data_IF_419880259489
#
_entry.id   IF_419880259489
#
_cell.length_a   1.000
_cell.length_b   1.000
_cell.length_c   1.000
_cell.angle_alpha   90.00
_cell.angle_beta   90.00
_cell.angle_gamma   90.00
#
_symmetry.space_group_name_H-M   'P 1'
#
loop_
_entity.id
_entity.type
_entity.pdbx_description
1 polymer ?
#
# COMPACT_ATOMS: atom_id res chain seq x y z
N UNK A 1 -56.69 12.87 5.40
CA UNK A 1 -55.35 13.26 5.20
C UNK A 1 -54.29 12.36 5.31
N UNK A 2 -53.46 11.63 4.85
CA UNK A 2 -52.06 11.10 5.46
C UNK A 2 -51.27 11.82 4.62
N UNK A 3 -50.31 12.99 5.22
CA UNK A 3 -49.31 12.92 4.09
C UNK A 3 -48.32 11.77 4.79
N UNK A 4 -47.77 11.02 3.58
CA UNK A 4 -46.54 10.46 3.65
C UNK A 4 -45.14 11.58 3.61
N UNK A 5 -44.42 11.67 4.78
CA UNK A 5 -42.72 12.25 5.12
C UNK A 5 -42.47 11.52 4.13
N UNK A 6 -41.89 11.89 3.05
CA UNK A 6 -40.44 11.57 3.24
C UNK A 6 -38.97 11.95 3.48
N UNK A 7 -38.43 10.55 4.50
CA UNK A 7 -37.61 11.03 5.32
C UNK A 7 -36.73 11.70 4.41
N UNK A 8 -36.02 13.33 5.23
CA UNK A 8 -34.77 13.68 4.35
C UNK A 8 -33.32 12.71 3.88
N UNK A 9 -33.20 12.66 2.46
CA UNK A 9 -31.79 11.83 2.35
C UNK A 9 -30.86 12.04 3.34
N UNK A 10 -30.24 11.26 3.96
CA UNK A 10 -29.33 10.67 5.28
C UNK A 10 -28.12 11.55 4.54
N UNK A 11 -27.48 12.81 5.18
CA UNK A 11 -26.25 13.04 4.72
C UNK A 11 -25.22 12.10 4.16
N UNK A 12 -24.75 11.91 3.28
CA UNK A 12 -23.85 10.94 2.31
C UNK A 12 -22.36 12.52 2.85
N UNK A 13 -21.72 11.69 3.88
CA UNK A 13 -20.23 12.06 4.00
C UNK A 13 -19.56 10.83 2.97
N UNK A 14 -19.30 11.31 1.95
CA UNK A 14 -18.54 11.44 0.83
C UNK A 14 -16.38 10.71 1.70
N UNK A 15 -16.43 9.24 1.88
CA UNK A 15 -16.03 8.45 2.33
C UNK A 15 -14.20 9.64 2.12
N UNK A 16 -13.61 9.63 3.50
CA UNK A 16 -12.04 10.41 3.18
C UNK A 16 -11.40 9.94 1.63
N UNK A 17 -11.22 10.72 1.08
CA UNK A 17 -10.94 10.67 -0.45
C UNK A 17 -9.49 9.67 -0.10
N UNK A 18 -9.91 8.54 -0.94
CA UNK A 18 -8.78 7.15 -1.20
C UNK A 18 -7.00 8.39 -1.49
N UNK A 19 -7.20 9.45 -2.38
CA UNK A 19 -6.27 10.91 -2.58
C UNK A 19 -5.22 10.89 -1.91
N UNK A 20 -5.34 10.78 -0.61
CA UNK A 20 -4.38 11.61 0.42
C UNK A 20 -3.67 10.21 1.05
N UNK A 21 -4.48 9.10 1.01
CA UNK A 21 -3.46 7.83 1.43
C UNK A 21 -2.55 7.22 -0.14
N UNK A 22 -3.02 7.53 -0.84
CA UNK A 22 -2.33 6.98 -1.95
C UNK A 22 -1.28 8.39 -2.62
N UNK A 23 -1.49 9.70 -2.79
CA UNK A 23 -0.46 10.72 -2.27
C UNK A 23 0.52 10.85 -1.53
N UNK A 24 0.81 10.18 -0.25
CA UNK A 24 1.31 10.10 0.72
C UNK A 24 2.32 8.98 0.52
N UNK A 25 1.64 7.80 -0.04
CA UNK A 25 2.41 6.93 -0.26
C UNK A 25 3.26 6.69 -1.59
N UNK A 26 2.84 7.51 -2.15
CA UNK A 26 3.78 7.76 -3.72
C UNK A 26 4.96 8.94 -3.23
N UNK A 27 4.65 9.67 -2.44
CA UNK A 27 5.56 10.78 -2.12
C UNK A 27 6.29 9.99 -1.63
N UNK A 28 6.44 9.04 -0.68
CA UNK A 28 7.33 8.54 -0.14
C UNK A 28 8.23 6.93 -0.55
N UNK A 29 7.43 6.76 -1.84
CA UNK A 29 8.04 5.76 -2.85
C UNK A 29 9.11 6.66 -3.45
N UNK A 30 8.96 8.06 -4.08
CA UNK A 30 9.78 8.72 -4.56
C UNK A 30 11.12 9.45 -4.02
N UNK A 31 10.88 9.83 -2.40
CA UNK A 31 11.51 9.87 -1.55
C UNK A 31 13.09 8.98 -1.25
N UNK A 32 12.23 7.47 -1.10
CA UNK A 32 13.24 6.52 -1.69
C UNK A 32 13.78 6.03 0.20
N UNK A 33 14.75 5.36 0.47
CA UNK A 33 14.89 4.45 1.47
C UNK A 33 15.97 5.57 2.80
N UNK A 34 16.68 6.48 1.97
CA UNK A 34 17.33 7.05 2.34
C UNK A 34 16.91 8.30 3.71
N UNK A 35 15.16 8.25 3.86
CA UNK A 35 14.46 9.65 4.45
C UNK A 35 13.79 8.45 5.01
N UNK A 36 13.99 8.64 6.51
CA UNK A 36 12.89 7.58 7.10
C UNK A 36 11.63 8.29 7.31
N UNK A 37 11.13 9.53 7.28
CA UNK A 37 10.40 10.09 7.07
C UNK A 37 9.72 9.41 6.12
N UNK A 38 10.08 8.97 4.97
CA UNK A 38 9.70 8.54 3.47
C UNK A 38 9.32 7.03 3.62
N UNK A 39 10.66 6.45 4.63
CA UNK A 39 9.79 5.09 4.97
C UNK A 39 8.57 4.89 5.71
N UNK A 40 8.19 5.67 6.52
CA UNK A 40 7.32 6.13 7.27
C UNK A 40 6.02 6.16 6.65
N UNK A 41 6.28 7.25 5.69
CA UNK A 41 4.43 7.35 4.97
C UNK A 41 4.45 6.16 4.10
N UNK A 42 5.36 5.28 3.43
CA UNK A 42 5.02 4.45 2.87
C UNK A 42 4.55 3.38 3.83
N UNK A 43 4.43 2.81 4.50
CA UNK A 43 4.29 2.07 5.48
C UNK A 43 2.89 2.44 6.07
N UNK A 44 2.74 4.01 6.23
CA UNK A 44 1.65 4.08 7.15
C UNK A 44 0.40 4.03 5.77
N UNK A 45 0.63 4.67 4.93
CA UNK A 45 -0.12 4.32 3.61
C UNK A 45 -0.39 2.86 3.24
N UNK A 46 0.08 2.21 2.93
CA UNK A 46 0.18 0.68 2.87
C UNK A 46 -0.84 0.42 3.61
N UNK A 47 -0.53 0.56 4.96
CA UNK A 47 -2.04 0.36 6.16
C UNK A 47 -3.27 0.30 5.66
N UNK A 48 -3.04 2.53 5.63
CA UNK A 48 -4.53 2.57 5.66
C UNK A 48 -5.06 2.52 4.12
N UNK A 49 -4.36 2.22 2.84
CA UNK A 49 -4.74 1.63 2.12
C UNK A 49 -5.73 0.17 2.83
N UNK A 50 -5.19 -0.60 2.88
CA UNK A 50 -5.55 -2.13 3.34
C UNK A 50 -6.83 -2.08 3.98
N UNK A 51 -6.75 -0.85 5.33
CA UNK A 51 -7.90 -0.55 5.83
C UNK A 51 -9.61 -0.18 5.32
N UNK A 52 -8.73 0.74 4.21
CA UNK A 52 -9.82 1.29 3.05
C UNK A 52 -10.38 0.13 2.82
N UNK A 53 -9.60 -0.54 1.97
CA UNK A 53 -10.04 -1.63 1.12
C UNK A 53 -11.29 -2.69 2.15
N UNK A 54 -10.66 -3.04 3.35
CA UNK A 54 -11.26 -3.90 4.04
C UNK A 54 -12.90 -3.39 4.80
N UNK A 55 -12.58 -2.32 4.76
CA UNK A 55 -13.90 -1.43 4.96
C UNK A 55 -14.92 -1.16 3.88
N UNK A 56 -14.49 -1.73 2.55
CA UNK A 56 -15.27 -1.68 1.18
C UNK A 56 -15.33 -0.16 0.52
N UNK A 57 -14.40 0.64 1.32
CA UNK A 57 -14.24 2.24 0.76
C UNK A 57 -13.23 2.17 -0.55
N UNK A 58 -12.84 1.24 -0.99
CA UNK A 58 -11.90 1.40 -1.92
C UNK A 58 -12.75 -0.15 -3.11
N UNK A 59 -12.36 0.33 -4.74
CA UNK A 59 -12.68 -0.58 -5.37
C UNK A 59 -11.42 -0.59 -6.64
N UNK A 60 -11.39 -1.29 -7.14
CA UNK A 60 -10.78 -1.73 -8.62
C UNK A 60 -11.27 -2.25 -9.40
N UNK A 61 -11.02 -2.08 -10.66
CA UNK A 61 -11.42 -2.96 -12.13
C UNK A 61 -10.36 -3.71 -12.40
N UNK A 62 -10.47 -4.72 -13.09
CA UNK A 62 -9.76 -5.62 -13.49
C UNK A 62 -8.30 -4.84 -14.11
N UNK A 63 -8.53 -4.01 -15.04
CA UNK A 63 -6.99 -3.57 -15.59
C UNK A 63 -6.04 -2.72 -14.23
N UNK A 64 -6.55 -2.08 -13.47
CA UNK A 64 -6.48 -1.48 -12.73
C UNK A 64 -5.84 -2.34 -11.64
N UNK A 65 -6.09 -3.14 -10.66
CA UNK A 65 -6.30 -4.50 -10.18
C UNK A 65 -4.42 -5.22 -10.98
N UNK A 66 -4.67 -5.32 -12.59
CA UNK A 66 -3.39 -6.24 -12.95
C UNK A 66 -2.24 -5.11 -12.11
N UNK A 67 -2.25 -3.87 -13.21
CA UNK A 67 -1.31 -3.05 -13.15
C UNK A 67 -0.30 -2.45 -11.86
N UNK A 68 -1.40 -2.47 -11.02
CA UNK A 68 -0.84 -1.89 -9.17
C UNK A 68 0.09 -3.68 -8.91
N UNK A 69 -0.46 -4.42 -9.30
CA UNK A 69 0.03 -5.84 -8.72
C UNK A 69 1.08 -5.58 -9.36
N UNK A 70 1.69 -5.57 -10.66
CA UNK A 70 2.95 -5.50 -11.19
C UNK A 70 3.64 -4.30 -10.49
N UNK A 71 3.38 -3.05 -10.40
CA UNK A 71 4.29 -2.33 -9.97
C UNK A 71 4.86 -2.62 -8.39
N UNK A 72 3.32 -3.49 -7.37
CA UNK A 72 3.49 -3.27 -6.21
C UNK A 72 5.35 -4.60 -6.10
N UNK A 73 4.56 -5.88 -7.04
CA UNK A 73 5.59 -7.13 -7.07
C UNK A 73 7.20 -6.89 -7.43
N UNK A 74 6.93 -5.57 -8.28
CA UNK A 74 8.44 -4.79 -9.00
C UNK A 74 8.74 -3.98 -7.92
N UNK A 75 8.48 -3.54 -7.12
CA UNK A 75 8.43 -2.79 -5.50
C UNK A 75 9.49 -3.84 -4.62
N UNK A 76 8.71 -4.89 -3.93
CA UNK A 76 8.78 -5.75 -3.13
C UNK A 76 10.27 -6.17 -3.77
N UNK A 77 10.28 -6.99 -5.01
CA UNK A 77 11.46 -7.74 -5.41
C UNK A 77 12.71 -6.46 -5.30
N UNK A 78 12.36 -5.38 -5.81
CA UNK A 78 13.69 -4.08 -5.55
C UNK A 78 13.84 -3.91 -4.32
N UNK A 79 13.27 -4.42 -3.83
CA UNK A 79 13.40 -3.83 -2.06
C UNK A 79 14.31 -5.22 -1.59
N UNK A 80 14.01 -6.66 -1.82
CA UNK A 80 14.96 -7.19 -1.52
C UNK A 80 16.03 -7.37 -1.60
N UNK A 81 16.18 -7.50 -3.14
CA UNK A 81 17.56 -7.32 -3.66
C UNK A 81 18.08 -6.25 -3.20
N UNK A 82 17.56 -4.57 -2.56
CA UNK A 82 18.56 -3.73 -1.71
C UNK A 82 18.75 -4.33 -0.36
N UNK A 83 18.15 -4.82 0.38
CA UNK A 83 18.03 -5.86 1.69
C UNK A 83 19.51 -6.44 1.80
N UNK A 84 19.29 -7.46 0.33
CA UNK A 84 20.48 -8.19 0.68
C UNK A 84 22.21 -7.52 0.13
N UNK A 85 22.00 -6.62 -0.84
CA UNK A 85 23.16 -5.58 -1.12
C UNK A 85 23.76 -5.17 0.35
N UNK A 86 23.01 -4.16 1.03
CA UNK A 86 23.17 -3.46 1.85
C UNK A 86 23.60 -4.74 3.28
N UNK A 87 23.00 -5.45 3.10
CA UNK A 87 23.39 -6.48 4.49
C UNK A 87 24.82 -6.86 3.97
N UNK A 88 25.11 -7.37 2.80
CA UNK A 88 26.61 -7.88 2.64
C UNK A 88 27.67 -6.15 2.68
N UNK A 89 27.21 -4.91 2.64
CA UNK A 89 27.97 -3.80 2.91
C UNK A 89 27.89 -3.63 4.38
N UNK A 90 26.92 -4.03 5.46
CA UNK A 90 26.75 -4.06 6.92
C UNK A 90 27.52 -4.82 7.55
N UNK A 91 28.28 -6.44 7.08
CA UNK A 91 28.91 -7.70 7.20
C UNK A 91 30.13 -6.93 7.13
N UNK A 92 30.80 -6.27 8.11
CA UNK A 92 32.42 -5.79 7.96
C UNK A 92 33.02 -5.70 6.84
N UNK A 93 33.30 -4.86 5.59
CA UNK A 93 34.05 -4.70 4.39
C UNK A 93 35.24 -5.22 5.03
N UNK A 94 35.84 -6.64 5.15
CA UNK A 94 37.19 -6.04 5.09
C UNK A 94 38.11 -5.35 4.29
N UNK A 95 37.81 -3.84 4.68
CA UNK A 95 38.77 -2.80 4.48
C UNK A 95 40.34 -2.47 5.30
N UNK A 96 40.63 -3.45 5.49
CA UNK A 96 41.98 -3.66 6.34
C UNK A 96 42.38 -3.45 7.48
N UNK A 97 43.18 -3.47 7.82
CA UNK A 97 44.32 -2.89 9.64
C UNK A 97 43.69 -2.01 10.33
N UNK A 98 44.04 -0.93 9.25
CA UNK A 98 44.23 0.61 9.97
C UNK A 98 43.39 1.28 10.65
N UNK A 99 43.52 2.28 11.59
CA UNK A 99 42.35 2.83 12.13
C UNK A 99 41.12 3.45 11.15
N UNK A 100 41.90 4.05 10.38
CA UNK A 100 41.23 4.64 9.12
C UNK A 100 40.17 3.84 8.50
N UNK A 101 40.69 2.47 8.38
CA UNK A 101 39.67 1.04 7.71
C UNK A 101 38.54 0.54 8.36
N UNK A 102 39.02 0.42 9.78
CA UNK A 102 38.13 0.43 11.09
C UNK A 102 37.02 1.27 11.07
N UNK A 103 37.53 2.73 11.36
CA UNK A 103 36.73 3.87 11.06
C UNK A 103 35.35 3.56 10.14
N UNK A 104 35.96 3.46 8.81
CA UNK A 104 35.02 3.82 7.43
C UNK A 104 33.98 1.96 7.63
N UNK A 105 34.68 1.05 7.97
CA UNK A 105 33.55 -0.09 8.37
C UNK A 105 33.06 0.25 9.27
N UNK A 106 33.36 0.37 10.54
CA UNK A 106 32.00 0.83 11.83
C UNK A 106 31.29 2.06 11.05
N UNK A 107 31.23 2.68 10.34
CA UNK A 107 30.81 4.09 10.32
C UNK A 107 29.49 3.46 8.81
N UNK A 108 30.23 2.50 7.78
CA UNK A 108 29.27 1.99 7.01
C UNK A 108 28.20 0.53 7.45
N UNK A 109 28.82 0.27 8.68
CA UNK A 109 28.05 -0.55 9.62
C UNK A 109 26.81 -0.08 10.02
N UNK A 110 26.78 1.08 11.09
CA UNK A 110 26.41 2.07 11.61
C UNK A 110 24.98 2.78 10.36
N UNK A 111 24.96 3.05 8.80
CA UNK A 111 24.46 3.93 8.29
C UNK A 111 23.63 2.41 7.61
N UNK A 112 24.04 1.17 7.67
CA UNK A 112 23.07 0.31 7.50
C UNK A 112 22.74 0.09 8.29
N UNK A 113 22.95 -0.24 8.98
CA UNK A 113 21.82 -1.18 10.29
C UNK A 113 22.18 -0.56 12.20
N UNK A 114 22.75 0.55 12.29
CA UNK A 114 22.94 1.24 13.56
C UNK A 114 22.05 1.66 14.31
N UNK A 115 21.09 2.16 13.65
CA UNK A 115 19.97 2.53 14.56
C UNK A 115 18.68 2.49 13.74
N UNK A 116 17.39 3.03 14.36
CA UNK A 116 15.98 3.18 14.20
C UNK A 116 16.15 3.73 12.21
N UNK A 117 16.72 4.19 12.22
CA UNK A 117 16.97 5.31 11.50
C UNK A 117 17.59 4.76 9.93
N UNK A 118 18.24 3.91 10.22
CA UNK A 118 19.40 3.13 9.14
C UNK A 118 18.66 2.90 8.50
N UNK A 119 19.99 2.33 7.07
CA UNK A 119 19.14 1.65 5.87
C UNK A 119 17.93 0.52 5.69
N UNK A 120 18.60 -0.30 6.55
CA UNK A 120 17.64 -1.80 6.45
C UNK A 120 16.21 -1.33 7.25
N UNK A 121 16.31 -0.66 8.50
CA UNK A 121 15.08 -0.50 8.90
C UNK A 121 14.01 0.07 8.22
N UNK A 122 14.66 1.18 7.67
CA UNK A 122 14.03 1.57 6.48
C UNK A 122 12.98 0.84 5.44
N UNK A 123 14.15 0.16 4.79
CA UNK A 123 14.11 -1.02 3.50
C UNK A 123 12.77 -1.68 4.24
N UNK A 124 12.89 -2.02 5.39
CA UNK A 124 11.77 -3.19 5.71
C UNK A 124 10.48 -2.34 5.89
N UNK A 125 10.20 -0.96 6.44
CA UNK A 125 8.94 -0.16 6.28
C UNK A 125 8.74 -0.23 5.17
N UNK A 126 9.80 0.03 3.93
CA UNK A 126 9.02 0.71 2.93
C UNK A 126 8.52 -1.14 2.16
N UNK A 127 8.88 -1.91 1.99
CA UNK A 127 8.50 -3.42 1.84
C UNK A 127 7.23 -3.54 2.37
N UNK A 128 7.59 -3.55 3.65
CA UNK A 128 6.02 -3.83 4.12
C UNK A 128 5.06 -3.07 4.18
N UNK A 129 5.16 -1.63 3.65
CA UNK A 129 3.95 -0.57 3.34
C UNK A 129 3.22 -1.24 1.93
N UNK A 130 4.48 -1.43 0.59
CA UNK A 130 4.04 -1.78 -0.23
C UNK A 130 3.20 -3.18 -0.10
N UNK A 131 3.96 -4.69 0.40
CA UNK A 131 3.06 -5.84 0.49
C UNK A 131 1.75 -5.38 1.42
N UNK A 132 1.64 -4.47 2.21
CA UNK A 132 0.23 -3.82 2.36
C UNK A 132 -1.04 -3.31 1.82
N UNK A 133 -0.29 -2.22 0.39
CA UNK A 133 -1.02 -1.98 -0.54
C UNK A 133 -1.44 -2.67 -1.29
N UNK A 134 -0.37 -4.21 -1.59
CA UNK A 134 -0.63 -5.18 -2.58
C UNK A 134 -1.93 -5.90 -1.84
N UNK A 135 -1.82 -6.11 -0.35
CA UNK A 135 -2.82 -6.67 -0.27
C UNK A 135 -3.95 -6.01 -0.11
N UNK A 136 -4.04 -4.77 -0.19
CA UNK A 136 -5.48 -3.34 -0.46
C UNK A 136 -5.82 -4.10 -1.72
N UNK A 137 -5.16 -4.26 -2.63
CA UNK A 137 -5.36 -4.27 -3.99
C UNK A 137 -6.47 -5.35 -4.10
N UNK A 138 -5.40 -6.47 -3.43
CA UNK A 138 -6.73 -7.98 -3.80
C UNK A 138 -7.99 -8.06 -3.27
N UNK A 139 -8.22 -7.22 -2.21
CA UNK A 139 -9.25 -7.16 -1.34
C UNK A 139 -9.99 -6.51 -2.36
N UNK A 140 -9.72 -5.10 -2.58
CA UNK A 140 -10.39 -4.06 -3.48
C UNK A 140 -11.13 -4.98 -4.68
N UNK A 141 -10.12 -5.56 -5.26
CA UNK A 141 -10.05 -6.17 -6.30
C UNK A 141 -11.71 -7.19 -6.08
N UNK A 142 -11.19 -7.65 -5.08
CA UNK A 142 -12.85 -8.75 -4.16
C UNK A 142 -14.05 -8.09 -4.03
N UNK A 143 -14.03 -6.54 -3.90
CA UNK A 143 -14.81 -5.87 -3.50
C UNK A 143 -15.88 -5.63 -4.52
N UNK A 144 -14.69 -5.38 -5.42
CA UNK A 144 -15.34 -5.07 -6.87
C UNK A 144 -16.14 -5.80 -7.58
N UNK A 145 -15.70 -7.20 -7.59
CA UNK A 145 -16.46 -8.49 -8.04
C UNK A 145 -17.90 -8.35 -7.50
N UNK A 146 -17.69 -8.51 -5.90
CA UNK A 146 -18.85 -9.03 -5.25
C UNK A 146 -19.77 -7.68 -5.41
N UNK A 147 -19.32 -6.52 -5.67
CA UNK A 147 -20.63 -5.24 -6.13
C UNK A 147 -21.17 -5.81 -7.15
N UNK A 148 -20.48 -5.81 -8.60
CA UNK A 148 -20.76 -6.18 -10.03
C UNK A 148 -22.34 -7.47 -9.63
N UNK A 149 -21.75 -8.45 -9.21
CA UNK A 149 -22.35 -9.83 -9.20
C UNK A 149 -23.74 -9.24 -8.83
N UNK A 150 -23.57 -8.93 -7.61
CA UNK A 150 -24.83 -8.22 -6.72
C UNK A 150 -25.86 -7.39 -7.70
N UNK A 151 -25.10 -6.20 -8.25
CA UNK A 151 -26.15 -5.74 -9.39
C UNK A 151 -26.49 -6.96 -10.37
N UNK A 152 -25.87 -7.64 -10.90
CA UNK A 152 -26.26 -8.65 -11.70
C UNK A 152 -27.75 -9.56 -11.10
N UNK A 153 -27.51 -9.83 -10.18
CA UNK A 153 -28.60 -10.32 -9.50
C UNK A 153 -29.89 -9.84 -9.54
N UNK A 154 -29.62 -8.27 -8.89
CA UNK A 154 -30.72 -7.48 -9.10
C UNK A 154 -31.14 -7.41 -10.30
N UNK A 155 -30.63 -7.22 -11.19
CA UNK A 155 -31.11 -6.85 -12.73
C UNK A 155 -31.93 -8.19 -13.08
N UNK A 156 -31.48 -9.20 -12.94
CA UNK A 156 -32.04 -10.60 -13.16
C UNK A 156 -33.26 -10.88 -12.97
N UNK A 157 -33.41 -10.08 -11.27
CA UNK A 157 -34.56 -10.29 -10.57
C UNK A 157 -35.83 -9.41 -10.99
N UNK A 158 -35.26 -7.76 -11.54
CA UNK A 158 -36.04 -7.20 -11.91
C UNK A 158 -36.88 -7.47 -13.46
N UNK A 159 -35.53 -8.09 -14.09
CA UNK A 159 -36.02 -8.83 -15.24
C UNK A 159 -37.45 -9.56 -15.09
N UNK A 160 -37.65 -10.53 -14.40
CA UNK A 160 -38.78 -11.89 -13.96
C UNK A 160 -39.74 -11.15 -13.29
N UNK A 161 -39.44 -10.49 -12.77
CA UNK A 161 -40.88 -9.25 -11.95
C UNK A 161 -41.57 -8.35 -13.02
N UNK A 162 -41.00 -8.44 -14.02
CA UNK A 162 -41.81 -7.34 -15.42
C UNK A 162 -42.78 -8.18 -15.85
N UNK A 163 -44.19 -7.82 -15.64
CA UNK A 163 -44.76 -8.54 -16.57
C UNK A 163 -45.09 -8.61 -18.02
N UNK A 164 -44.42 -9.61 -18.85
CA UNK A 164 -44.50 -9.57 -20.19
C UNK A 164 -45.29 -8.95 -20.71
N UNK A 165 -45.02 -7.05 -21.70
CA UNK A 165 -46.10 -7.00 -22.55
C UNK A 165 -45.98 -7.79 -23.63
#
# INVERSE_FOLDING_TARGET
MGGSQFGAPGSFTPPPAAGDAGSNFLSGIVAGPVDSAAAQRVSTGGSHLKSLAENGQFAVNEEGFQAYLKACDFFIDGYDKMLRDVRVLAGAARMGGSAYAQAVARFNATAADGDPEALIPNLLLMKRGVEEAREAMVIARKNYRDTEDAHTVAFTKLDKDLPGQ
#
